data_IF_688721711356
#
_entry.id   IF_688721711356
#
_cell.length_a   1.000
_cell.length_b   1.000
_cell.length_c   1.000
_cell.angle_alpha   90.00
_cell.angle_beta   90.00
_cell.angle_gamma   90.00
#
_symmetry.space_group_name_H-M   'P 1'
#
loop_
_entity.id
_entity.type
_entity.pdbx_description
1 polymer ?
#
# COMPACT_ATOMS: atom_id res chain seq x y z
N UNK A 1 3.64 8.55 -7.99
CA UNK A 1 3.07 8.54 -6.27
C UNK A 1 2.80 9.77 -6.20
N UNK A 2 1.12 9.06 -5.43
CA UNK A 2 0.02 9.72 -5.42
C UNK A 2 0.01 9.82 -3.73
N UNK A 3 -0.74 11.34 -2.69
CA UNK A 3 -0.28 10.74 -1.74
C UNK A 3 -2.02 11.85 -1.21
N UNK A 4 -2.05 11.54 -0.04
CA UNK A 4 -3.15 12.09 0.62
C UNK A 4 -3.03 12.50 1.58
N UNK A 5 -2.91 13.62 2.25
CA UNK A 5 -2.84 13.86 3.39
C UNK A 5 -4.64 14.53 4.53
N UNK A 6 -4.43 13.51 5.34
CA UNK A 6 -5.93 13.44 6.45
C UNK A 6 -5.94 13.97 7.54
N UNK A 7 -5.98 14.77 8.20
CA UNK A 7 -6.31 15.61 9.32
C UNK A 7 -4.47 16.08 9.69
N UNK A 8 -4.09 16.56 10.74
CA UNK A 8 -2.85 17.53 11.15
C UNK A 8 -2.41 16.86 12.25
N UNK A 9 -0.59 17.10 12.23
CA UNK A 9 -0.36 17.04 13.83
C UNK A 9 0.77 17.81 13.84
N UNK A 10 0.60 17.98 15.26
CA UNK A 10 1.51 19.30 15.73
C UNK A 10 2.98 18.27 16.50
N UNK A 11 2.60 17.00 16.09
CA UNK A 11 4.22 16.52 16.53
C UNK A 11 4.68 15.54 15.68
N UNK A 12 5.60 15.12 15.54
CA UNK A 12 6.90 14.92 14.62
C UNK A 12 6.52 12.88 14.39
N UNK A 13 5.13 12.61 14.65
CA UNK A 13 5.45 10.83 14.84
C UNK A 13 3.67 10.88 13.78
N UNK A 14 3.65 11.50 12.61
CA UNK A 14 2.77 11.29 11.38
C UNK A 14 2.77 9.72 11.08
N UNK A 15 1.74 9.31 11.11
CA UNK A 15 1.54 7.88 10.99
C UNK A 15 1.50 7.86 9.35
N UNK A 16 1.97 7.41 8.40
CA UNK A 16 1.86 7.40 7.10
C UNK A 16 1.34 5.68 6.46
N UNK A 17 1.04 5.49 6.02
CA UNK A 17 0.48 3.70 5.42
C UNK A 17 0.37 4.43 3.58
N UNK A 18 1.26 3.40 3.13
CA UNK A 18 1.41 3.02 1.64
C UNK A 18 0.81 2.05 1.14
N UNK A 19 0.01 2.38 0.08
CA UNK A 19 -1.24 1.82 -0.35
C UNK A 19 -0.34 1.29 -1.88
N UNK A 20 -0.15 0.31 -2.10
CA UNK A 20 0.19 -0.52 -3.59
C UNK A 20 -0.61 -1.35 -4.41
N UNK A 21 -1.91 -1.03 -5.27
CA UNK A 21 -2.36 -1.89 -6.21
C UNK A 21 -1.32 -2.69 -6.65
N UNK A 22 -1.65 -3.89 -6.86
CA UNK A 22 -0.63 -4.86 -8.06
C UNK A 22 -1.54 -6.20 -8.63
N UNK A 23 -0.39 -6.25 -9.84
CA UNK A 23 -1.67 -6.76 -10.62
C UNK A 23 -0.67 -7.14 -11.50
N UNK A 24 0.05 -8.88 -11.28
CA UNK A 24 1.52 -9.51 -12.19
C UNK A 24 2.39 -8.89 -11.88
N UNK A 25 2.89 -8.58 -10.55
CA UNK A 25 3.76 -7.19 -10.59
C UNK A 25 5.00 -8.50 -9.70
N UNK A 26 5.03 -9.71 -10.07
CA UNK A 26 6.49 -10.21 -9.20
C UNK A 26 7.66 -10.05 -9.69
N UNK A 27 7.60 -9.30 -11.07
CA UNK A 27 9.20 -8.73 -11.07
C UNK A 27 9.54 -7.45 -10.91
N UNK A 28 8.82 -7.03 -9.90
CA UNK A 28 8.88 -5.29 -9.64
C UNK A 28 8.73 -4.95 -7.97
N UNK A 29 7.57 -5.79 -7.80
CA UNK A 29 7.20 -5.69 -6.19
C UNK A 29 8.00 -5.65 -5.21
N UNK A 30 9.16 -6.58 -5.20
CA UNK A 30 10.03 -6.76 -3.91
C UNK A 30 11.54 -5.16 -4.22
N UNK A 31 11.35 -4.76 -5.45
CA UNK A 31 11.70 -4.00 -5.91
C UNK A 31 11.35 -2.45 -4.73
N UNK A 32 10.05 -2.59 -5.19
CA UNK A 32 8.97 -1.00 -4.84
C UNK A 32 9.12 -1.40 -3.37
N UNK A 33 8.78 -2.29 -2.73
CA UNK A 33 9.05 -2.42 -1.48
C UNK A 33 10.23 -2.15 -0.65
N UNK A 34 11.20 -2.72 -1.43
CA UNK A 34 12.70 -2.57 -0.76
C UNK A 34 13.11 -0.91 -0.42
N UNK A 35 12.59 -0.30 -1.74
CA UNK A 35 12.74 1.21 -1.49
C UNK A 35 12.06 1.91 -0.79
N UNK A 36 10.97 1.59 -0.27
CA UNK A 36 9.67 2.44 0.89
C UNK A 36 11.12 2.29 1.92
N UNK A 37 11.32 3.60 2.67
CA UNK A 37 12.17 3.80 3.53
C UNK A 37 11.07 3.22 5.29
N UNK A 38 11.51 2.10 5.55
CA UNK A 38 10.55 1.51 6.52
C UNK A 38 10.68 2.08 8.01
N UNK A 39 11.46 3.00 7.99
CA UNK A 39 11.24 4.25 9.48
C UNK A 39 10.51 5.49 9.49
N UNK A 40 9.94 5.48 8.27
CA UNK A 40 9.27 6.89 8.01
C UNK A 40 7.58 6.36 7.98
N UNK A 41 7.54 4.89 7.48
CA UNK A 41 6.22 4.05 7.06
C UNK A 41 5.57 3.48 8.21
N UNK A 42 4.76 3.55 8.72
CA UNK A 42 3.28 3.06 9.83
C UNK A 42 2.91 1.68 8.98
N UNK A 43 2.50 1.33 7.85
CA UNK A 43 2.39 0.36 7.81
C UNK A 43 2.54 0.45 5.75
N UNK A 44 2.76 -0.77 5.08
CA UNK A 44 2.64 -0.86 3.78
C UNK A 44 1.55 -2.08 3.16
N UNK A 45 0.17 -1.57 2.77
CA UNK A 45 -0.72 -2.38 2.33
C UNK A 45 -0.73 -2.37 0.82
N UNK A 46 -0.26 -3.94 0.71
CA UNK A 46 -0.48 -4.19 -0.89
C UNK A 46 -1.90 -5.15 -1.68
N UNK A 47 -2.34 -4.58 -2.31
CA UNK A 47 -3.94 -4.90 -2.65
C UNK A 47 -3.58 -5.58 -4.27
N UNK A 48 -3.64 -6.88 -3.55
CA UNK A 48 -3.80 -7.85 -4.81
C UNK A 48 -5.14 -8.23 -5.51
N UNK A 49 -4.84 -7.36 -7.11
CA UNK A 49 -5.86 -7.69 -7.92
C UNK A 49 -6.66 -8.73 -8.71
N UNK A 50 -6.09 -9.99 -8.09
CA UNK A 50 -6.12 -11.10 -8.77
C UNK A 50 -4.53 -11.85 -9.41
N UNK A 51 -3.91 -11.42 -9.07
CA UNK A 51 -2.30 -11.90 -9.81
C UNK A 51 -2.58 -13.10 -9.76
N UNK A 52 -2.15 -13.92 -11.05
CA UNK A 52 -1.88 -15.06 -11.44
C UNK A 52 -0.24 -15.33 -11.07
N UNK A 53 0.16 -14.94 -10.75
CA UNK A 53 1.85 -15.33 -10.66
C UNK A 53 2.02 -15.03 -9.05
N UNK A 54 2.86 -15.19 -8.06
CA UNK A 54 3.59 -15.27 -6.94
C UNK A 54 3.81 -13.50 -5.99
N UNK A 55 3.09 -12.67 -7.06
CA UNK A 55 3.08 -11.30 -6.62
C UNK A 55 2.57 -10.85 -5.17
N UNK A 56 1.64 -11.82 -4.38
CA UNK A 56 0.93 -11.71 -3.27
C UNK A 56 2.27 -12.33 -2.33
N UNK A 57 2.49 -13.31 -2.65
CA UNK A 57 3.54 -14.24 -1.66
C UNK A 57 4.75 -13.21 -1.46
N UNK A 58 5.16 -12.78 -2.57
CA UNK A 58 6.81 -11.59 -2.00
C UNK A 58 6.43 -10.99 -1.27
N UNK A 59 4.67 -9.84 -1.49
CA UNK A 59 4.92 -8.59 -0.72
C UNK A 59 4.61 -9.44 0.42
N UNK A 60 3.69 -10.95 0.88
CA UNK A 60 3.81 -10.64 2.49
C UNK A 60 4.83 -11.50 3.13
N UNK A 61 6.09 -12.10 2.39
CA UNK A 61 7.86 -12.46 2.18
C UNK A 61 8.08 -10.90 3.28
N UNK A 62 8.49 -9.89 2.30
CA UNK A 62 8.61 -8.77 2.38
C UNK A 62 8.41 -7.58 3.74
N UNK A 63 7.18 -8.54 4.44
CA UNK A 63 6.50 -7.90 5.33
C UNK A 63 4.99 -6.86 5.07
N UNK A 64 4.78 -7.05 4.34
CA UNK A 64 3.68 -6.21 3.68
C UNK A 64 1.90 -7.01 4.29
N UNK A 65 1.33 -6.02 4.29
CA UNK A 65 -0.19 -6.59 4.68
C UNK A 65 -1.02 -6.81 3.33
N UNK A 66 -0.78 -7.66 2.84
CA UNK A 66 -2.19 -7.89 1.80
C UNK A 66 -2.84 -8.67 1.85
N UNK A 67 -3.75 -7.95 1.09
CA UNK A 67 -5.58 -8.07 0.75
C UNK A 67 -5.83 -8.21 -0.77
N UNK A 68 -6.80 -9.08 -0.92
CA UNK A 68 -7.59 -9.34 -2.05
C UNK A 68 -8.53 -8.57 -2.54
N UNK A 69 -8.28 -8.06 -3.77
CA UNK A 69 -10.06 -7.33 -4.29
C UNK A 69 -9.70 -8.36 -5.44
N UNK A 70 -10.88 -8.81 -5.77
CA UNK A 70 -11.18 -9.60 -6.99
C UNK A 70 -11.91 -8.92 -7.90
N UNK A 71 -12.68 -7.19 -7.88
CA UNK A 71 -12.86 -6.25 -8.49
C UNK A 71 -11.60 -5.98 -9.76
N UNK A 72 -12.32 -6.10 -11.16
CA UNK A 72 -10.74 -5.86 -11.39
C UNK A 72 -10.34 -3.76 -11.33
N UNK A 73 -9.47 -3.51 -11.37
CA UNK A 73 -9.14 -1.70 -11.57
C UNK A 73 -8.96 -1.42 -10.62
N UNK A 74 -7.95 -0.58 -11.14
CA UNK A 74 -6.80 0.22 -10.05
C UNK A 74 -7.48 0.66 -8.86
N UNK A 75 -8.92 1.86 -9.24
CA UNK A 75 -9.66 2.16 -8.67
C UNK A 75 -10.43 1.40 -7.34
N UNK A 76 -11.17 0.09 -8.08
CA UNK A 76 -11.26 -0.64 -6.44
C UNK A 76 -10.57 -1.46 -5.96
N UNK A 77 -9.37 -1.75 -6.55
CA UNK A 77 -7.98 -2.11 -5.52
C UNK A 77 -7.18 -0.48 -4.61
N UNK A 78 -7.48 0.55 -5.07
CA UNK A 78 -7.30 1.40 -3.78
C UNK A 78 -8.40 1.61 -2.97
N UNK A 79 -9.84 1.70 -3.33
CA UNK A 79 -10.97 1.41 -1.97
C UNK A 79 -10.52 0.61 -1.25
N UNK A 80 -10.31 -0.66 -1.63
CA UNK A 80 -9.61 -1.29 -0.88
C UNK A 80 -8.98 -1.34 -0.01
N UNK A 81 -7.92 -0.94 -0.13
CA UNK A 81 -7.21 0.10 0.88
C UNK A 81 -7.36 1.06 1.99
N UNK A 82 -8.15 1.67 1.18
CA UNK A 82 -8.66 2.81 2.06
C UNK A 82 -10.12 2.23 2.80
N UNK A 83 -10.39 1.25 2.82
CA UNK A 83 -11.42 0.69 3.53
C UNK A 83 -10.70 0.28 4.73
N UNK A 84 -10.08 -0.39 4.34
CA UNK A 84 -9.41 -1.14 5.07
C UNK A 84 -8.62 -0.58 6.65
N UNK A 85 -8.05 0.91 5.92
CA UNK A 85 -7.44 1.44 6.52
C UNK A 85 -8.68 2.24 7.83
N UNK A 86 -9.64 2.24 6.87
CA UNK A 86 -10.90 2.96 7.81
C UNK A 86 -11.51 2.39 9.00
N UNK A 87 -11.11 0.79 8.90
CA UNK A 87 -11.59 -0.24 9.66
C UNK A 87 -10.72 0.03 11.15
N UNK A 88 -9.71 0.58 10.64
CA UNK A 88 -8.96 0.82 12.12
C UNK A 88 -9.27 1.62 12.91
N UNK A 89 -9.08 1.38 14.65
CA UNK A 89 -9.84 2.46 15.31
C UNK A 89 -8.55 3.79 15.02
N UNK A 90 -9.64 4.85 15.65
CA UNK A 90 -9.31 6.31 15.24
C UNK A 90 -7.91 6.43 15.32
N UNK A 91 -7.45 6.20 16.58
CA UNK A 91 -6.09 6.20 16.94
C UNK A 91 -4.72 5.17 16.24
N UNK A 92 -5.23 4.74 15.37
CA UNK A 92 -4.30 4.25 14.46
C UNK A 92 -4.90 4.24 13.23
N UNK A 93 -5.43 5.40 12.33
CA UNK A 93 -5.47 5.50 11.53
C UNK A 93 -4.49 6.73 10.79
N UNK A 94 -3.94 6.43 9.37
CA UNK A 94 -3.10 7.12 9.05
C UNK A 94 -3.54 8.53 9.07
N UNK A 95 -2.18 9.41 9.08
CA UNK A 95 -2.56 11.03 9.02
C UNK A 95 -2.21 10.87 7.26
N UNK A 96 -1.57 10.23 6.56
CA UNK A 96 -0.63 10.67 5.50
C UNK A 96 -1.44 9.35 4.86
N UNK A 97 -1.68 8.97 3.47
CA UNK A 97 -1.75 7.96 2.69
C UNK A 97 -1.16 7.97 1.21
N UNK A 98 0.15 7.20 1.27
CA UNK A 98 0.32 7.36 -0.21
C UNK A 98 0.14 6.43 -1.24
N UNK A 99 -0.04 6.61 -2.27
CA UNK A 99 -0.36 5.71 -3.12
C UNK A 99 1.22 5.08 -4.57
N UNK A 100 1.58 3.94 -4.71
CA UNK A 100 2.46 3.88 -4.96
C UNK A 100 2.14 2.69 -6.05
N UNK A 101 2.95 3.11 -7.17
CA UNK A 101 2.34 2.31 -8.19
C UNK A 101 3.52 0.90 -8.23
N UNK A 102 3.07 -0.41 -8.58
CA UNK A 102 3.81 -1.71 -8.30
C UNK A 102 4.50 -1.84 -9.25
N UNK A 103 4.21 -1.16 -9.99
CA UNK A 103 5.44 -1.64 -11.91
C UNK A 103 6.69 -1.18 -11.57
N UNK A 104 7.02 -0.55 -10.48
CA UNK A 104 8.51 0.26 -10.71
C UNK A 104 8.36 0.68 -12.15
N UNK A 105 8.06 1.29 -12.59
CA UNK A 105 7.95 1.87 -14.06
C UNK A 105 9.01 2.94 -14.19
N UNK A 106 10.08 3.06 -15.04
CA UNK A 106 10.67 4.02 -15.24
C UNK A 106 10.57 4.57 -16.37
N UNK A 107 9.73 6.00 -16.34
CA UNK A 107 9.78 7.05 -17.09
C UNK A 107 10.31 8.18 -17.44
#
# INVERSE_FOLDING_TARGET
MHFFRGGSSKFNMQKISVIIPVFNESGSIGHVLKDIPADLVTEVIVVNNGSTDNTAEIAKTMGATVLLEQRKGYGSACLKGINYLKQKPLAEQPEIVVFIDGDYSDY
#
